data_IF_054230599310
#
_entry.id   IF_054230599310
#
_cell.length_a   1.000
_cell.length_b   1.000
_cell.length_c   1.000
_cell.angle_alpha   90.00
_cell.angle_beta   90.00
_cell.angle_gamma   90.00
#
_symmetry.space_group_name_H-M   'P 1'
#
loop_
_entity.id
_entity.type
_entity.pdbx_description
1 polymer ?
#
# COMPACT_ATOMS: atom_id res chain seq x y z
N UNK A 1 -0.19 11.12 15.49
CA UNK A 1 0.98 9.83 15.02
C UNK A 1 1.07 9.19 16.49
N UNK A 2 1.14 7.96 16.46
CA UNK A 2 0.74 6.83 17.30
C UNK A 2 2.06 6.21 17.28
N UNK A 3 2.87 5.85 18.04
CA UNK A 3 4.05 5.04 18.15
C UNK A 3 3.62 3.40 18.74
N UNK A 4 1.59 3.77 19.20
CA UNK A 4 1.05 1.94 19.07
C UNK A 4 -0.33 2.63 18.58
N UNK A 5 -0.16 2.17 17.18
CA UNK A 5 -1.40 1.93 16.37
C UNK A 5 -2.48 1.72 16.84
N UNK A 6 -3.82 2.00 17.17
CA UNK A 6 -4.88 1.07 16.90
C UNK A 6 -5.28 0.19 16.04
N UNK A 7 -4.82 0.69 14.71
CA UNK A 7 -5.18 0.12 13.48
C UNK A 7 -4.08 -1.87 13.56
N UNK A 8 -5.17 -2.69 14.11
CA UNK A 8 -4.17 -3.90 14.05
C UNK A 8 -3.84 -4.49 13.37
N UNK A 9 -3.51 -4.22 12.17
CA UNK A 9 -2.69 -4.57 11.18
C UNK A 9 -1.31 -4.14 10.96
N UNK A 10 -0.85 -2.78 11.89
CA UNK A 10 0.42 -2.22 12.04
C UNK A 10 0.75 -1.87 13.44
N UNK A 11 2.22 -1.67 13.40
CA UNK A 11 2.73 -1.39 14.54
C UNK A 11 2.34 0.47 15.14
N UNK A 12 2.81 1.19 13.75
CA UNK A 12 2.93 2.28 14.21
C UNK A 12 2.05 3.32 12.51
N UNK A 13 1.60 4.68 13.00
CA UNK A 13 1.29 5.24 11.90
C UNK A 13 1.71 6.83 11.71
N UNK A 14 2.73 6.76 10.50
CA UNK A 14 2.81 8.09 9.90
C UNK A 14 2.07 8.57 9.00
N UNK A 15 1.76 9.62 8.94
CA UNK A 15 1.08 11.19 8.35
C UNK A 15 1.77 12.20 7.90
N UNK A 16 2.32 12.05 6.82
CA UNK A 16 3.21 13.29 6.01
C UNK A 16 2.58 14.04 5.35
N UNK A 17 0.66 13.57 5.02
CA UNK A 17 -0.05 14.24 4.76
C UNK A 17 -1.21 14.19 5.58
N UNK A 18 -2.20 14.82 5.63
CA UNK A 18 -3.78 14.63 6.11
C UNK A 18 -4.26 15.27 4.89
N UNK A 19 -5.63 14.90 5.49
CA UNK A 19 -7.15 15.12 4.33
C UNK A 19 -7.05 14.29 2.85
N UNK A 20 -7.90 14.00 2.40
CA UNK A 20 -8.31 13.37 1.33
C UNK A 20 -9.55 14.26 0.60
N UNK A 21 -10.05 13.49 -0.63
CA UNK A 21 -11.38 13.95 -0.93
C UNK A 21 -12.11 12.51 -1.65
N UNK A 22 -13.58 12.07 -1.72
CA UNK A 22 -13.78 11.08 -1.71
C UNK A 22 -13.78 11.12 -3.28
N UNK A 23 -13.75 9.25 -3.17
CA UNK A 23 -13.18 8.83 -5.04
C UNK A 23 -14.04 7.50 -4.99
N UNK A 24 -14.60 7.20 -4.25
CA UNK A 24 -15.58 5.67 -4.15
C UNK A 24 -16.73 5.95 -3.35
N UNK A 25 -17.70 4.83 -3.31
CA UNK A 25 -18.70 4.50 -2.24
C UNK A 25 -18.25 4.30 -0.81
N UNK A 26 -16.72 3.88 -0.76
CA UNK A 26 -16.31 3.52 0.43
C UNK A 26 -15.88 4.63 1.28
N UNK A 27 -16.06 5.72 0.72
CA UNK A 27 -15.00 7.07 1.43
C UNK A 27 -16.52 7.77 1.69
N UNK A 28 -17.62 7.27 1.43
CA UNK A 28 -19.29 7.93 2.22
C UNK A 28 -19.16 8.03 4.14
N UNK A 29 -18.62 7.16 4.68
CA UNK A 29 -19.12 7.66 6.03
C UNK A 29 -17.20 7.36 6.26
N UNK A 30 -16.13 7.94 5.72
CA UNK A 30 -14.76 8.01 6.10
C UNK A 30 -14.54 8.48 7.62
N UNK A 31 -13.69 7.71 8.28
CA UNK A 31 -13.57 7.99 9.69
C UNK A 31 -12.83 9.25 9.63
N UNK A 32 -11.93 8.69 9.07
CA UNK A 32 -10.85 10.38 9.16
C UNK A 32 -11.45 11.43 8.87
N UNK A 33 -12.38 11.85 8.11
CA UNK A 33 -12.72 12.75 7.25
C UNK A 33 -14.23 13.15 8.94
N UNK A 34 -14.81 12.41 9.33
CA UNK A 34 -15.48 12.28 10.83
C UNK A 34 -14.52 12.74 11.67
N UNK A 35 -13.44 12.46 11.73
CA UNK A 35 -12.25 12.79 13.03
C UNK A 35 -11.81 14.23 12.55
N UNK A 36 -11.54 14.50 11.37
CA UNK A 36 -10.78 15.67 11.52
C UNK A 36 -11.66 17.23 11.55
N UNK A 37 -12.71 16.67 11.01
CA UNK A 37 -14.17 17.82 10.75
C UNK A 37 -14.68 18.31 12.25
N UNK A 38 -14.03 17.61 13.13
CA UNK A 38 -14.62 17.68 14.45
C UNK A 38 -14.01 18.62 15.21
N UNK A 39 -12.72 19.22 14.21
CA UNK A 39 -11.55 20.10 15.23
C UNK A 39 -11.48 21.49 13.95
N UNK A 40 -12.02 21.63 13.17
CA UNK A 40 -12.17 22.61 11.96
C UNK A 40 -12.49 23.80 12.81
N UNK A 41 -12.03 24.58 12.54
CA UNK A 41 -11.68 25.85 13.43
C UNK A 41 -10.68 25.66 14.49
N UNK A 42 -10.45 24.50 15.00
CA UNK A 42 -10.22 24.75 16.81
C UNK A 42 -8.23 25.04 16.59
N UNK A 43 -7.84 26.85 16.98
CA UNK A 43 -6.66 26.97 16.71
C UNK A 43 -5.81 26.35 17.45
N UNK A 44 -4.37 25.93 16.94
CA UNK A 44 -3.38 24.92 17.29
C UNK A 44 -3.57 23.63 16.98
N UNK A 45 -4.66 23.39 16.86
CA UNK A 45 -4.87 21.78 16.59
C UNK A 45 -4.77 21.17 15.32
N UNK A 46 -3.88 20.03 15.43
CA UNK A 46 -3.84 19.41 14.40
C UNK A 46 -4.47 19.59 13.06
N UNK A 47 -5.68 19.17 13.52
CA UNK A 47 -6.90 19.02 12.48
C UNK A 47 -7.71 20.47 12.31
N UNK A 48 -6.98 21.69 12.59
CA UNK A 48 -7.49 23.13 12.35
C UNK A 48 -8.27 23.46 11.16
N UNK A 49 -7.80 22.88 10.13
CA UNK A 49 -8.16 22.74 8.42
C UNK A 49 -8.86 21.64 7.83
N UNK A 50 -9.40 20.69 9.58
CA UNK A 50 -10.04 19.59 9.08
C UNK A 50 -9.53 18.03 7.99
N UNK A 51 -10.56 18.13 7.24
CA UNK A 51 -10.14 17.05 6.25
C UNK A 51 -9.60 17.60 5.06
N UNK A 52 -9.15 19.01 4.82
CA UNK A 52 -8.78 19.73 4.06
C UNK A 52 -7.45 19.02 3.81
N UNK A 53 -6.60 18.87 2.61
CA UNK A 53 -5.69 18.17 1.94
C UNK A 53 -4.43 19.38 2.63
N UNK A 54 -3.66 18.77 2.93
CA UNK A 54 -2.28 19.61 3.95
C UNK A 54 -1.04 18.30 3.90
N UNK A 55 -0.02 18.80 3.90
CA UNK A 55 1.44 18.96 3.39
C UNK A 55 1.93 18.75 5.01
N UNK A 56 2.56 18.22 5.72
CA UNK A 56 3.43 17.74 7.23
C UNK A 56 4.52 17.49 7.05
N UNK A 57 5.26 18.83 6.32
CA UNK A 57 6.93 18.53 6.58
C UNK A 57 7.74 18.04 7.63
N UNK A 58 6.99 18.88 8.79
CA UNK A 58 7.42 18.55 10.02
C UNK A 58 7.64 17.28 10.57
N UNK A 59 6.79 16.40 10.28
CA UNK A 59 6.29 14.89 10.30
C UNK A 59 7.69 13.79 9.39
N UNK A 60 8.00 14.40 8.16
CA UNK A 60 8.58 13.55 7.10
C UNK A 60 9.46 12.95 8.02
N UNK A 61 10.27 13.34 8.95
CA UNK A 61 11.79 13.14 9.84
C UNK A 61 11.45 11.82 10.60
N UNK A 62 10.03 11.64 11.16
CA UNK A 62 9.64 11.11 12.51
C UNK A 62 10.16 9.35 12.17
N UNK A 63 10.41 8.66 11.08
CA UNK A 63 10.84 7.45 10.91
C UNK A 63 11.83 7.53 11.26
N UNK A 64 13.18 8.19 11.25
CA UNK A 64 14.81 8.71 11.44
C UNK A 64 14.90 8.82 13.21
N UNK A 65 13.68 8.83 14.07
CA UNK A 65 13.84 8.81 15.49
C UNK A 65 13.43 7.29 15.92
N UNK A 66 13.02 6.24 15.03
CA UNK A 66 12.75 4.79 15.04
C UNK A 66 14.03 3.68 15.33
N UNK A 67 13.92 3.65 16.42
CA UNK A 67 15.52 2.54 16.41
C UNK A 67 14.44 1.29 16.35
N UNK A 68 13.69 0.48 16.92
CA UNK A 68 13.24 -0.71 16.94
C UNK A 68 12.55 -0.90 15.48
N UNK A 69 12.14 -1.76 14.64
CA UNK A 69 11.93 -2.61 13.51
C UNK A 69 10.15 -2.24 13.68
N UNK A 70 9.52 -1.71 12.71
CA UNK A 70 8.13 -1.43 12.81
C UNK A 70 7.59 -1.89 11.46
N UNK A 71 6.22 -2.42 11.60
CA UNK A 71 5.25 -1.96 10.69
C UNK A 71 4.52 -0.55 10.65
N UNK A 72 4.88 -0.29 9.47
CA UNK A 72 4.17 1.26 9.49
C UNK A 72 3.36 1.56 8.68
N UNK A 73 1.60 2.18 8.66
CA UNK A 73 0.86 2.22 8.17
C UNK A 73 1.19 4.02 7.65
N UNK A 74 1.48 3.90 6.32
CA UNK A 74 2.00 5.30 5.57
C UNK A 74 0.44 6.47 5.71
N UNK A 75 0.01 6.87 6.10
CA UNK A 75 -1.26 7.98 5.56
C UNK A 75 -2.77 7.21 6.14
N UNK A 76 -2.43 6.73 7.48
CA UNK A 76 -3.76 6.73 8.03
C UNK A 76 -4.85 7.38 7.84
N UNK A 77 -4.75 9.00 8.15
CA UNK A 77 -5.21 10.18 7.66
C UNK A 77 -5.60 10.80 6.77
N UNK A 78 -5.20 10.30 5.50
CA UNK A 78 -4.86 10.68 4.25
C UNK A 78 -4.97 10.00 2.77
N UNK A 79 -4.74 10.33 2.28
CA UNK A 79 -4.46 9.61 0.89
C UNK A 79 -3.10 10.02 0.23
N UNK A 80 -1.74 9.71 0.18
CA UNK A 80 -0.63 9.86 -0.22
C UNK A 80 -0.58 9.96 -1.75
N UNK A 81 -1.37 9.72 -2.64
CA UNK A 81 -1.13 9.81 -4.19
C UNK A 81 -2.45 10.61 -4.55
N UNK A 82 -3.27 11.31 -3.48
CA UNK A 82 -3.81 12.60 -3.50
C UNK A 82 -3.68 13.64 -4.90
N UNK A 83 -4.44 14.14 -5.50
CA UNK A 83 -4.03 15.41 -6.73
C UNK A 83 -3.09 16.25 -6.25
N UNK A 84 -3.72 16.82 -4.79
CA UNK A 84 -3.27 18.41 -4.41
C UNK A 84 -1.86 18.01 -3.45
N UNK A 85 -1.29 16.43 -3.34
CA UNK A 85 -0.12 16.31 -3.12
C UNK A 85 0.98 16.44 -4.15
N UNK A 86 1.66 17.32 -4.08
CA UNK A 86 3.03 16.95 -5.58
C UNK A 86 3.49 15.93 -5.77
N UNK A 87 3.95 15.57 -6.52
CA UNK A 87 5.12 14.20 -7.06
C UNK A 87 6.56 14.31 -5.84
N UNK A 88 7.09 16.02 -6.13
CA UNK A 88 8.23 15.31 -5.32
C UNK A 88 8.17 15.68 -4.02
N UNK A 89 6.92 15.75 -2.98
CA UNK A 89 6.83 15.36 -1.95
C UNK A 89 6.41 13.82 -1.75
N UNK A 90 5.63 13.27 -2.49
CA UNK A 90 5.69 12.06 -2.39
C UNK A 90 6.98 11.50 -2.56
N UNK A 91 7.98 12.28 -3.48
CA UNK A 91 9.13 11.00 -3.52
C UNK A 91 10.25 11.78 -1.78
N UNK A 92 9.74 12.59 -1.67
CA UNK A 92 10.69 13.28 -0.42
C UNK A 92 9.95 11.96 0.87
N UNK A 93 8.55 11.42 0.93
CA UNK A 93 8.17 10.08 1.66
C UNK A 93 8.93 8.87 1.41
N UNK A 94 9.06 8.73 0.02
CA UNK A 94 9.87 7.35 -0.65
C UNK A 94 11.01 7.27 -0.01
N UNK A 95 12.09 8.36 -0.12
CA UNK A 95 13.46 8.76 0.13
C UNK A 95 13.24 8.69 1.62
N UNK A 96 12.54 9.04 2.15
CA UNK A 96 12.49 8.74 4.32
C UNK A 96 12.37 6.95 4.15
N UNK A 97 11.31 6.55 3.41
CA UNK A 97 11.02 4.58 3.40
C UNK A 97 12.45 4.44 2.95
N UNK A 98 12.97 4.67 2.20
CA UNK A 98 14.37 3.70 1.27
C UNK A 98 15.90 4.41 2.38
N UNK A 99 15.50 5.58 3.20
CA UNK A 99 16.55 5.98 4.13
C UNK A 99 16.47 4.76 5.66
N UNK A 100 15.41 4.38 5.81
CA UNK A 100 15.10 3.73 6.89
C UNK A 100 14.47 2.08 7.14
N UNK A 101 15.61 1.42 6.28
CA UNK A 101 14.89 -0.24 6.05
C UNK A 101 14.92 -0.50 6.97
N UNK A 102 14.84 -0.68 7.88
CA UNK A 102 15.05 -0.98 8.99
C UNK A 102 13.49 -1.43 9.35
N UNK A 103 12.28 -0.54 9.31
CA UNK A 103 11.11 -0.53 8.97
C UNK A 103 10.19 -1.15 7.76
N UNK A 104 8.94 -2.00 7.80
CA UNK A 104 8.30 -1.96 6.95
C UNK A 104 6.70 -0.88 6.68
N UNK A 105 6.91 -0.23 5.20
CA UNK A 105 6.05 0.39 5.20
C UNK A 105 5.15 -0.37 4.32
N UNK A 106 3.47 0.31 5.04
CA UNK A 106 2.45 -0.50 4.46
C UNK A 106 1.73 1.01 3.51
N UNK A 107 1.92 1.34 2.20
CA UNK A 107 1.15 2.31 2.10
C UNK A 107 -0.26 1.62 0.81
N UNK A 108 -1.36 2.84 1.38
CA UNK A 108 -2.87 2.42 0.73
C UNK A 108 -3.51 3.41 0.16
N UNK A 109 -3.84 3.26 -0.81
CA UNK A 109 -4.43 4.17 -1.80
C UNK A 109 -5.89 3.97 -2.49
N UNK A 110 -6.81 4.40 -3.08
CA UNK A 110 -8.32 4.39 -3.44
C UNK A 110 -7.59 5.21 -5.18
N UNK A 111 -6.68 5.46 -5.09
CA UNK A 111 -5.82 6.27 -6.46
C UNK A 111 -4.94 5.81 -7.17
N UNK A 112 -5.65 4.36 -7.09
CA UNK A 112 -4.42 3.57 -7.80
C UNK A 112 -4.05 3.81 -9.11
N UNK A 113 -4.55 4.61 -10.19
CA UNK A 113 -4.13 5.06 -11.21
C UNK A 113 -2.88 5.97 -11.61
N UNK A 114 -3.00 6.90 -10.15
CA UNK A 114 -1.90 7.47 -10.24
C UNK A 114 -0.80 7.20 -9.45
N UNK A 115 -1.14 6.16 -8.59
CA UNK A 115 -0.30 5.58 -8.11
C UNK A 115 0.71 4.53 -8.76
N UNK A 116 0.23 4.04 -10.01
CA UNK A 116 1.00 3.24 -11.05
C UNK A 116 1.50 4.15 -11.77
N UNK A 117 1.08 4.90 -12.54
CA UNK A 117 1.94 5.88 -13.36
C UNK A 117 2.80 6.79 -12.32
N UNK A 118 2.67 7.40 -11.33
CA UNK A 118 4.10 7.78 -10.81
C UNK A 118 5.10 7.04 -10.59
N UNK A 119 4.95 5.80 -9.98
CA UNK A 119 5.98 5.04 -9.73
C UNK A 119 6.44 3.92 -10.84
N UNK A 120 5.26 3.80 -11.91
CA UNK A 120 6.20 3.27 -13.37
C UNK A 120 7.32 4.55 -14.11
N UNK A 121 6.49 5.51 -14.16
CA UNK A 121 6.71 6.38 -14.80
C UNK A 121 7.53 6.46 -15.77
N UNK A 122 6.71 5.81 -16.99
CA UNK A 122 6.32 5.90 -18.32
C UNK A 122 6.92 7.49 -18.83
N UNK A 123 8.01 7.14 -18.82
CA UNK A 123 8.39 8.46 -19.52
C UNK A 123 8.83 8.09 -21.23
N UNK A 124 7.93 9.42 -22.07
CA UNK A 124 8.47 9.73 -23.57
C UNK A 124 9.66 10.28 -23.81
N UNK A 125 10.19 10.48 -23.28
CA UNK A 125 11.98 11.53 -23.24
C UNK A 125 13.05 10.94 -23.63
N UNK A 126 12.39 9.49 -24.38
CA UNK A 126 13.33 8.60 -25.15
C UNK A 126 14.44 7.92 -24.65
N UNK A 127 14.82 6.46 -25.47
CA UNK A 127 15.99 5.66 -25.10
C UNK A 127 15.12 5.33 -23.95
N UNK A 128 14.44 4.22 -23.51
CA UNK A 128 14.88 2.86 -23.07
C UNK A 128 14.97 2.86 -21.45
N UNK A 129 14.31 3.77 -20.70
CA UNK A 129 14.44 4.13 -19.26
C UNK A 129 14.11 2.75 -18.59
N UNK A 130 14.50 2.30 -17.51
CA UNK A 130 13.81 1.31 -16.88
C UNK A 130 12.58 2.14 -15.87
N UNK A 131 11.64 1.12 -15.76
CA UNK A 131 10.46 1.70 -15.00
C UNK A 131 10.97 2.22 -13.56
N UNK A 132 10.59 3.78 -13.58
CA UNK A 132 10.54 4.12 -12.00
C UNK A 132 11.79 5.52 -12.11
N UNK A 133 12.34 5.72 -13.20
CA UNK A 133 13.99 6.08 -13.10
C UNK A 133 13.93 7.70 -12.65
N UNK A 134 12.44 8.30 -13.25
CA UNK A 134 12.54 9.95 -12.44
C UNK A 134 11.79 10.04 -10.97
N UNK A 135 11.19 9.33 -11.19
CA UNK A 135 10.68 9.05 -9.22
C UNK A 135 11.99 8.85 -8.32
N UNK A 136 12.90 7.96 -8.56
CA UNK A 136 13.94 7.48 -8.33
C UNK A 136 15.24 8.55 -8.47
N UNK A 137 15.70 9.50 -9.47
CA UNK A 137 16.29 10.63 -9.24
C UNK A 137 15.48 11.93 -8.29
N UNK A 138 14.08 11.80 -8.20
CA UNK A 138 13.57 12.62 -7.30
C UNK A 138 13.68 12.42 -5.96
N UNK A 139 13.85 11.02 -5.47
CA UNK A 139 14.12 10.47 -4.26
C UNK A 139 15.29 10.85 -4.23
N UNK A 140 16.63 10.82 -5.15
CA UNK A 140 17.73 11.01 -4.54
C UNK A 140 17.80 12.27 -4.08
N UNK A 141 17.47 13.32 -5.06
CA UNK A 141 17.39 14.87 -5.39
C UNK A 141 16.88 15.33 -3.89
N UNK A 142 15.90 14.52 -3.25
CA UNK A 142 15.17 14.30 -2.09
C UNK A 142 15.94 14.71 -0.87
N UNK A 143 17.35 14.22 -0.83
CA UNK A 143 18.35 13.42 0.26
C UNK A 143 19.13 14.37 0.10
N UNK A 144 19.81 14.67 -1.85
CA UNK A 144 21.26 15.11 -1.67
C UNK A 144 21.54 16.77 -0.72
N UNK A 145 22.65 16.22 -0.82
CA UNK A 145 23.32 18.18 -0.19
C UNK A 145 23.50 19.28 -1.11
N UNK A 146 23.13 18.77 -2.49
CA UNK A 146 23.24 19.65 -3.29
C UNK A 146 21.81 20.53 -3.13
N UNK A 147 20.61 19.77 -2.72
CA UNK A 147 18.90 20.08 -2.74
C UNK A 147 18.62 21.08 -1.75
N UNK A 148 18.32 22.43 -2.33
CA UNK A 148 18.20 23.43 -1.01
C UNK A 148 17.01 23.30 0.18
N UNK A 149 16.29 22.36 -1.06
CA UNK A 149 14.88 22.03 -0.52
C UNK A 149 14.88 20.50 0.38
N UNK A 150 16.01 19.84 0.46
CA UNK A 150 15.70 18.58 1.21
C UNK A 150 15.76 18.20 2.24
N UNK A 151 15.56 16.58 2.91
CA UNK A 151 15.29 16.66 3.92
C UNK A 151 15.92 16.88 5.06
N UNK A 152 15.56 17.83 5.86
CA UNK A 152 16.26 17.85 7.17
C UNK A 152 16.85 16.50 7.88
N UNK A 153 18.03 16.63 8.20
CA UNK A 153 18.68 15.42 9.53
C UNK A 153 19.14 14.68 8.53
N UNK A 154 19.05 13.97 7.20
CA UNK A 154 19.59 13.00 6.74
C UNK A 154 20.86 12.89 6.78
N UNK A 155 21.27 11.82 7.67
CA UNK A 155 23.07 11.42 7.57
C UNK A 155 23.54 11.19 6.36
N UNK A 156 24.85 10.87 5.63
CA UNK A 156 25.47 10.48 4.67
C UNK A 156 25.03 9.30 4.85
N UNK A 157 24.84 8.22 5.48
CA UNK A 157 24.46 6.76 5.56
C UNK A 157 23.57 7.03 4.85
N UNK A 158 22.50 7.18 5.09
CA UNK A 158 20.92 7.50 5.01
C UNK A 158 20.95 8.00 3.53
N UNK A 159 21.36 8.99 3.27
CA UNK A 159 21.93 9.34 1.65
C UNK A 159 22.12 8.22 0.87
N UNK A 160 23.32 7.53 1.68
CA UNK A 160 23.88 6.64 0.58
C UNK A 160 22.75 5.55 0.12
N UNK A 161 22.17 5.39 1.35
CA UNK A 161 21.05 4.35 1.31
C UNK A 161 19.60 4.52 0.26
N UNK A 162 19.37 5.77 0.07
CA UNK A 162 18.60 6.36 -1.18
C UNK A 162 19.27 6.00 -2.34
N UNK A 163 20.20 6.34 -2.68
CA UNK A 163 21.35 6.58 -3.56
C UNK A 163 21.02 5.02 -4.52
N UNK A 164 21.40 4.03 -3.06
CA UNK A 164 21.56 2.87 -3.64
C UNK A 164 20.50 2.16 -3.50
N UNK A 165 19.18 2.09 -3.53
CA UNK A 165 18.01 1.63 -2.92
C UNK A 165 17.87 0.73 -4.27
N UNK A 166 17.73 -0.14 -4.29
CA UNK A 166 17.00 -1.40 -5.26
C UNK A 166 15.24 -0.83 -5.29
N UNK A 167 15.01 -1.10 -7.10
CA UNK A 167 13.94 -0.77 -7.04
C UNK A 167 12.71 -2.00 -7.76
N UNK A 168 11.51 -2.21 -7.40
CA UNK A 168 10.64 -1.41 -5.99
C UNK A 168 11.97 -2.05 -4.58
N UNK A 169 11.41 -0.81 -3.96
CA UNK A 169 12.15 -1.10 -2.62
C UNK A 169 11.14 -1.96 -1.93
N UNK A 170 12.37 -3.03 -1.57
CA UNK A 170 11.63 -3.76 -0.64
C UNK A 170 10.86 -4.50 0.97
N UNK A 171 11.45 -2.73 1.26
CA UNK A 171 11.05 -2.30 2.74
C UNK A 171 9.37 -1.69 2.70
N UNK A 172 8.67 -1.64 1.33
CA UNK A 172 7.54 -0.85 0.93
C UNK A 172 6.61 -1.81 0.15
N UNK A 173 5.45 -1.83 1.09
CA UNK A 173 4.37 -2.49 0.84
C UNK A 173 3.38 -1.99 0.02
N UNK A 174 2.99 -2.00 -1.32
CA UNK A 174 1.93 -1.02 -1.85
C UNK A 174 0.12 -1.77 -2.12
N UNK A 175 -0.69 -0.83 -2.15
CA UNK A 175 -2.11 -1.63 -1.76
C UNK A 175 -2.85 -0.72 -2.44
N UNK A 176 -4.04 -1.26 -2.54
CA UNK A 176 -5.37 -0.78 -3.35
C UNK A 176 -6.53 -1.06 -1.83
N UNK A 177 -7.11 -0.05 -1.72
CA UNK A 177 -8.64 -0.36 -1.49
C UNK A 177 -9.65 -0.47 -2.47
N UNK A 178 -10.87 -1.67 -2.10
CA UNK A 178 -11.30 -1.69 -2.66
C UNK A 178 -13.00 -2.36 -2.27
N UNK A 179 -13.77 -2.02 -2.33
CA UNK A 179 -15.22 -1.85 -1.82
C UNK A 179 -16.00 -2.86 -2.49
N UNK A 180 -16.17 -3.58 -3.36
CA UNK A 180 -16.78 -4.44 -3.91
C UNK A 180 -16.04 -4.58 -5.40
N UNK A 181 -16.49 -5.64 -6.33
CA UNK A 181 -16.32 -6.33 -7.59
C UNK A 181 -15.76 -5.02 -8.43
N UNK A 182 -16.60 -4.30 -8.63
CA UNK A 182 -16.28 -3.12 -9.30
C UNK A 182 -15.36 -2.19 -9.35
N UNK A 183 -14.67 -2.17 -7.65
CA UNK A 183 -13.39 -1.61 -8.19
C UNK A 183 -12.67 -2.65 -7.76
N UNK A 184 -12.50 -3.75 -7.64
CA UNK A 184 -11.63 -4.92 -7.49
C UNK A 184 -11.42 -4.94 -9.61
N UNK A 185 -11.90 -5.24 -9.95
CA UNK A 185 -11.84 -5.27 -11.42
C UNK A 185 -10.79 -4.36 -12.13
N UNK A 186 -11.09 -2.84 -11.76
CA UNK A 186 -10.51 -1.54 -12.10
C UNK A 186 -9.06 -1.17 -11.53
N UNK A 187 -9.15 -1.30 -9.82
CA UNK A 187 -7.34 -1.27 -9.02
C UNK A 187 -6.84 -2.65 -8.89
N UNK A 188 -7.32 -3.45 -8.83
CA UNK A 188 -6.18 -4.88 -9.10
C UNK A 188 -5.44 -5.22 -9.92
N UNK A 189 -5.20 -4.34 -10.92
CA UNK A 189 -4.81 -4.81 -12.77
C UNK A 189 -3.73 -3.78 -12.45
N UNK A 190 -4.26 -2.44 -12.07
CA UNK A 190 -3.36 -0.92 -11.78
C UNK A 190 -2.38 -1.98 -10.61
N UNK A 191 -2.81 -2.46 -9.68
CA UNK A 191 -2.01 -2.66 -8.11
C UNK A 191 -0.94 -3.41 -8.72
N UNK A 192 -1.37 -4.65 -10.12
CA UNK A 192 -0.44 -5.85 -10.25
C UNK A 192 0.60 -5.05 -10.74
N UNK A 193 0.19 -4.39 -12.41
CA UNK A 193 1.21 -3.40 -12.96
C UNK A 193 1.96 -2.30 -12.45
N UNK A 194 2.36 -2.41 -10.92
CA UNK A 194 2.66 -1.12 -10.22
C UNK A 194 4.20 -1.93 -9.34
N UNK A 195 5.49 -1.39 -9.98
CA UNK A 195 6.75 -2.14 -9.45
C UNK A 195 6.38 -2.24 -8.18
N UNK A 196 6.23 -3.31 -7.29
CA UNK A 196 5.74 -3.42 -5.50
C UNK A 196 6.75 -4.57 -5.36
N UNK A 197 7.32 -4.18 -4.10
CA UNK A 197 7.95 -5.75 -3.04
C UNK A 197 6.99 -6.66 -2.79
N UNK A 198 5.90 -6.19 -2.02
CA UNK A 198 4.59 -6.81 -1.90
C UNK A 198 3.49 -5.90 -2.06
N UNK A 199 2.77 -6.61 -2.87
CA UNK A 199 1.23 -6.45 -3.42
C UNK A 199 0.03 -6.55 -2.37
N UNK A 200 -0.71 -5.40 -1.74
CA UNK A 200 -1.87 -6.11 -0.76
C UNK A 200 -3.34 -5.56 -1.05
N UNK A 201 -4.51 -6.11 -0.74
CA UNK A 201 -5.60 -5.64 -1.21
C UNK A 201 -6.29 -5.42 0.04
N UNK A 202 -6.78 -4.06 0.37
CA UNK A 202 -7.82 -3.74 1.49
C UNK A 202 -8.97 -3.73 0.93
N UNK A 203 -9.87 -4.98 1.15
CA UNK A 203 -11.52 -5.23 1.19
C UNK A 203 -12.21 -4.59 2.16
N UNK A 204 -12.00 -3.02 1.99
CA UNK A 204 -12.28 -2.11 3.06
C UNK A 204 -12.67 -0.51 2.70
N UNK A 205 -13.96 -0.14 3.49
CA UNK A 205 -14.84 -1.17 3.93
C UNK A 205 -15.81 -2.00 2.64
N UNK A 206 -15.99 -3.41 3.14
CA UNK A 206 -16.08 -4.54 2.25
C UNK A 206 -17.77 -4.36 1.76
N UNK A 207 -18.40 -3.53 0.55
CA UNK A 207 -19.65 -3.49 0.67
C UNK A 207 -20.05 -4.03 -0.21
N UNK A 208 -19.51 -5.04 -0.90
CA UNK A 208 -20.13 -6.63 -1.85
C UNK A 208 -19.23 -7.54 -2.09
N UNK A 209 -19.50 -8.79 -2.54
CA UNK A 209 -19.34 -9.99 -2.59
C UNK A 209 -17.54 -9.44 -3.96
N UNK A 210 -16.36 -9.88 -3.43
CA UNK A 210 -15.50 -9.60 -4.39
C UNK A 210 -14.72 -11.09 -4.73
N UNK A 211 -14.39 -11.20 -6.32
CA UNK A 211 -13.86 -12.39 -6.31
C UNK A 211 -12.65 -12.04 -6.48
N UNK A 212 -11.47 -12.84 -6.02
CA UNK A 212 -9.93 -12.88 -6.45
C UNK A 212 -9.22 -13.68 -7.05
N UNK A 213 -9.59 -14.93 -7.40
CA UNK A 213 -9.13 -15.80 -8.24
C UNK A 213 -7.74 -15.22 -9.32
N UNK A 214 -8.28 -15.22 -9.73
CA UNK A 214 -8.07 -14.21 -11.57
C UNK A 214 -6.54 -13.73 -10.90
N UNK A 215 -6.85 -13.15 -9.63
CA UNK A 215 -5.15 -12.46 -8.88
C UNK A 215 -4.53 -12.92 -7.96
N UNK A 216 -5.08 -14.05 -7.23
CA UNK A 216 -4.07 -14.64 -6.23
C UNK A 216 -3.46 -16.13 -6.88
N UNK A 217 -3.49 -16.54 -7.95
CA UNK A 217 -3.40 -17.95 -8.95
C UNK A 217 -1.69 -17.20 -9.32
N UNK A 218 -0.67 -18.33 -9.58
CA UNK A 218 0.32 -17.86 -10.43
C UNK A 218 -0.62 -18.89 -11.45
N UNK A 219 -0.61 -18.34 -12.51
CA UNK A 219 -0.89 -19.05 -13.51
C UNK A 219 -0.05 -19.79 -14.37
N UNK A 220 0.13 -20.92 -14.01
CA UNK A 220 0.90 -21.86 -14.62
C UNK A 220 -0.01 -22.62 -15.93
N UNK A 221 0.85 -22.44 -17.05
CA UNK A 221 0.59 -22.48 -18.44
C UNK A 221 -0.22 -21.81 -19.24
N UNK A 222 0.84 -20.83 -19.54
CA UNK A 222 0.59 -20.06 -20.61
C UNK A 222 1.15 -20.78 -21.95
N UNK A 223 0.72 -21.16 -22.44
CA UNK A 223 0.86 -21.66 -24.12
C UNK A 223 1.53 -20.80 -25.42
N UNK A 224 3.06 -20.92 -25.31
CA UNK A 224 3.78 -20.66 -26.98
C UNK A 224 3.97 -19.24 -27.98
N UNK A 225 3.00 -18.25 -26.99
CA UNK A 225 3.55 -17.00 -27.70
C UNK A 225 4.55 -16.39 -27.66
N UNK A 226 5.48 -16.81 -26.85
CA UNK A 226 6.74 -15.98 -26.38
C UNK A 226 7.72 -17.23 -26.18
N UNK A 227 7.59 -18.57 -26.60
CA UNK A 227 9.08 -19.64 -26.65
C UNK A 227 10.31 -19.20 -26.95
N UNK A 228 10.76 -17.89 -27.85
CA UNK A 228 11.96 -17.35 -27.75
C UNK A 228 12.59 -16.58 -26.84
N UNK A 229 11.77 -16.23 -26.13
CA UNK A 229 11.82 -15.31 -24.99
C UNK A 229 13.01 -16.03 -23.97
N UNK A 230 14.34 -15.91 -23.50
CA UNK A 230 15.69 -16.42 -22.79
C UNK A 230 14.73 -17.06 -21.84
N UNK A 231 15.28 -17.92 -20.82
CA UNK A 231 15.51 -17.87 -19.35
C UNK A 231 14.93 -17.45 -18.41
N UNK A 232 14.40 -16.91 -17.49
CA UNK A 232 14.29 -15.61 -16.78
C UNK A 232 13.72 -14.31 -17.16
N UNK A 233 13.09 -14.17 -18.76
CA UNK A 233 12.73 -13.30 -19.50
C UNK A 233 11.11 -13.13 -18.35
N UNK A 234 10.81 -11.55 -18.67
CA UNK A 234 9.54 -11.18 -18.28
C UNK A 234 8.98 -10.17 -19.08
N UNK A 235 7.90 -10.91 -19.63
CA UNK A 235 6.74 -10.30 -20.17
C UNK A 235 5.34 -10.50 -20.09
N UNK A 236 4.86 -8.71 -19.76
CA UNK A 236 3.25 -9.20 -19.24
C UNK A 236 2.92 -9.40 -18.03
N UNK A 237 4.10 -9.20 -17.09
CA UNK A 237 3.52 -9.70 -15.70
C UNK A 237 3.77 -11.37 -15.63
N UNK A 238 4.55 -12.05 -16.38
CA UNK A 238 5.38 -13.35 -16.86
C UNK A 238 6.44 -13.77 -16.30
N UNK A 239 7.29 -14.48 -15.91
CA UNK A 239 8.42 -14.96 -15.74
C UNK A 239 8.49 -15.85 -16.33
N UNK A 240 9.55 -16.70 -17.28
CA UNK A 240 9.61 -17.54 -17.43
C UNK A 240 11.01 -18.63 -16.94
N UNK A 241 10.60 -19.45 -16.62
CA UNK A 241 11.30 -20.38 -16.05
C UNK A 241 11.89 -22.15 -16.49
N UNK A 242 12.66 -21.98 -16.89
CA UNK A 242 12.72 -23.66 -18.18
C UNK A 242 11.78 -23.22 -19.02
N UNK A 243 11.06 -24.25 -19.17
CA UNK A 243 9.92 -24.03 -20.63
C UNK A 243 8.34 -23.60 -19.84
N UNK A 244 8.43 -23.06 -18.90
CA UNK A 244 6.82 -22.94 -18.20
C UNK A 244 7.08 -20.80 -17.85
N UNK A 245 5.68 -20.72 -18.45
CA UNK A 245 5.47 -19.34 -17.70
C UNK A 245 5.04 -19.05 -16.47
N UNK A 246 5.01 -18.43 -15.50
CA UNK A 246 4.81 -18.00 -13.96
C UNK A 246 4.29 -16.76 -14.08
N UNK A 247 3.54 -16.35 -13.72
CA UNK A 247 2.63 -15.02 -13.33
C UNK A 247 3.65 -14.53 -11.90
N UNK A 248 4.58 -13.91 -12.14
CA UNK A 248 5.17 -12.97 -11.30
C UNK A 248 4.46 -12.06 -10.49
N UNK A 249 3.12 -11.54 -10.88
CA UNK A 249 2.56 -10.45 -10.24
C UNK A 249 1.17 -10.85 -10.07
N UNK A 250 1.54 -11.90 -8.50
CA UNK A 250 0.15 -12.25 -7.62
C UNK A 250 -0.33 -10.91 -6.42
N UNK A 251 -1.17 -10.59 -5.98
CA UNK A 251 -1.14 -10.90 -4.86
C UNK A 251 -0.82 -11.14 -3.55
N UNK A 252 0.00 -10.56 -2.51
CA UNK A 252 0.92 -10.98 -1.22
C UNK A 252 -0.11 -11.14 0.02
N UNK A 253 -0.74 -10.29 0.03
CA UNK A 253 -1.96 -10.04 1.43
C UNK A 253 -2.87 -9.59 0.89
N UNK A 254 -4.37 -10.08 1.75
CA UNK A 254 -5.75 -9.56 1.52
C UNK A 254 -5.49 -9.04 2.79
N UNK A 255 -6.37 -8.05 2.95
CA UNK A 255 -7.31 -7.51 4.44
C UNK A 255 -8.66 -7.35 4.23
N UNK A 256 -9.21 -7.73 5.33
CA UNK A 256 -10.78 -8.02 5.07
C UNK A 256 -11.03 -6.80 6.14
N UNK A 257 -12.78 -6.16 5.68
CA UNK A 257 -12.67 -5.11 6.98
C UNK A 257 -14.28 -4.68 6.92
N UNK A 258 -15.12 -4.23 7.88
CA UNK A 258 -16.37 -3.95 7.41
C UNK A 258 -16.30 -2.67 7.94
N UNK A 259 -17.22 -1.51 7.80
CA UNK A 259 -17.07 -0.01 7.85
C UNK A 259 -17.44 0.73 9.05
N UNK A 260 -16.45 1.26 9.87
CA UNK A 260 -16.47 1.33 10.91
C UNK A 260 -17.46 3.20 11.23
N UNK A 261 -17.44 3.45 12.58
CA UNK A 261 -18.49 4.13 13.02
C UNK A 261 -20.14 4.50 13.11
N UNK A 262 -20.64 5.47 13.24
CA UNK A 262 -21.98 5.81 13.18
C UNK A 262 -22.19 5.95 11.81
N UNK A 263 -23.20 5.28 11.56
CA UNK A 263 -23.77 5.13 10.16
C UNK A 263 -23.57 3.59 9.45
N UNK A 264 -22.47 3.27 10.27
CA UNK A 264 -21.20 1.84 8.98
C UNK A 264 -22.72 1.15 8.21
N UNK A 265 -22.13 0.66 6.89
CA UNK A 265 -23.05 0.43 6.55
C UNK A 265 -22.78 -1.33 6.74
N UNK A 266 -23.78 -2.54 6.44
CA UNK A 266 -23.34 -3.80 6.86
C UNK A 266 -22.82 -4.70 5.94
N UNK A 267 -21.35 -5.26 6.38
CA UNK A 267 -21.15 -6.55 5.72
C UNK A 267 -21.53 -7.83 5.67
N UNK A 268 -21.85 -8.61 4.78
CA UNK A 268 -22.36 -9.72 4.62
C UNK A 268 -20.89 -10.51 5.51
N UNK A 269 -20.96 -11.20 6.61
CA UNK A 269 -19.92 -12.86 6.94
C UNK A 269 -19.90 -13.67 5.78
N UNK A 270 -20.60 -13.57 5.35
CA UNK A 270 -20.51 -14.48 3.85
C UNK A 270 -19.51 -13.97 2.76
N UNK A 271 -19.61 -12.76 2.52
CA UNK A 271 -18.47 -12.56 1.51
C UNK A 271 -17.04 -12.12 2.27
N UNK A 272 -16.54 -12.46 3.35
CA UNK A 272 -15.64 -12.78 4.18
C UNK A 272 -14.87 -13.77 3.99
N UNK A 273 -16.06 -14.86 4.40
CA UNK A 273 -15.81 -16.09 4.07
C UNK A 273 -15.34 -16.68 2.67
N UNK A 274 -16.05 -16.05 1.98
CA UNK A 274 -15.51 -16.12 0.37
C UNK A 274 -14.46 -15.71 0.12
N UNK A 275 -14.18 -14.57 0.46
CA UNK A 275 -12.12 -14.01 0.28
C UNK A 275 -11.51 -15.06 0.89
N UNK A 276 -11.62 -15.48 1.93
CA UNK A 276 -10.62 -16.23 3.35
C UNK A 276 -10.86 -18.11 2.26
N UNK A 277 -11.53 -18.30 1.83
CA UNK A 277 -11.16 -19.67 1.15
C UNK A 277 -10.45 -19.22 -0.59
N UNK A 278 -10.37 -18.30 -0.96
CA UNK A 278 -10.01 -18.05 -2.37
C UNK A 278 -8.20 -17.73 -2.02
N UNK A 279 -8.16 -17.22 -1.02
CA UNK A 279 -6.98 -16.84 -0.10
C UNK A 279 -6.23 -18.31 0.36
N UNK A 280 -6.70 -19.00 0.81
CA UNK A 280 -6.49 -20.30 1.43
C UNK A 280 -6.01 -21.08 0.38
N UNK A 281 -6.86 -21.37 -0.81
CA UNK A 281 -6.63 -22.61 -1.97
C UNK A 281 -5.64 -21.98 -2.94
N UNK A 282 -5.41 -20.52 -2.98
CA UNK A 282 -4.45 -20.21 -3.17
C UNK A 282 -3.04 -19.38 -2.65
N UNK A 283 -2.73 -19.98 -1.43
CA UNK A 283 -1.82 -19.99 -0.40
C UNK A 283 -1.19 -18.59 -0.51
N UNK A 284 -2.11 -17.66 -0.49
CA UNK A 284 -1.99 -16.05 0.09
C UNK A 284 -2.54 -15.91 1.69
N UNK A 285 -1.93 -14.98 1.94
CA UNK A 285 -1.93 -14.46 3.87
C UNK A 285 -3.29 -13.67 3.15
N UNK A 286 -4.44 -14.22 4.57
CA UNK A 286 -5.37 -13.42 4.71
C UNK A 286 -5.58 -12.60 6.30
N UNK A 287 -5.99 -11.53 6.31
CA UNK A 287 -6.36 -11.00 7.34
C UNK A 287 -7.93 -10.41 7.83
N UNK A 288 -8.33 -10.84 8.84
CA UNK A 288 -9.61 -10.32 9.06
C UNK A 288 -9.41 -9.39 10.08
N UNK A 289 -9.50 -7.81 9.65
CA UNK A 289 -9.50 -6.74 10.49
C UNK A 289 -10.38 -6.87 11.74
N UNK A 290 -12.03 -6.01 10.94
CA UNK A 290 -12.90 -6.44 11.72
C UNK A 290 -14.57 -6.77 11.03
N UNK A 291 -15.36 -7.13 11.62
CA UNK A 291 -16.18 -7.37 10.46
C UNK A 291 -17.49 -6.13 10.90
N UNK A 292 -17.09 -4.81 11.75
CA UNK A 292 -17.67 -3.48 10.75
C UNK A 292 -18.42 -3.06 12.37
N UNK A 293 -18.79 -1.83 12.89
CA UNK A 293 -19.63 -1.13 13.80
C UNK A 293 -20.60 -1.80 13.79
N UNK A 294 -21.87 -2.34 12.86
CA UNK A 294 -22.63 -2.77 13.35
C UNK A 294 -22.44 -4.39 13.81
N UNK A 295 -21.72 -5.41 13.69
CA UNK A 295 -21.42 -6.45 14.23
C UNK A 295 -20.33 -6.13 15.58
N UNK A 296 -19.80 -5.33 15.85
CA UNK A 296 -18.98 -4.71 16.89
C UNK A 296 -19.61 -4.67 18.09
N UNK A 297 -20.65 -4.52 18.33
CA UNK A 297 -21.80 -4.86 19.65
C UNK A 297 -21.50 -5.89 20.30
N UNK A 298 -21.91 -7.55 19.36
CA UNK A 298 -21.41 -8.45 20.08
C UNK A 298 -20.31 -9.71 19.21
N UNK A 299 -19.19 -8.74 18.74
CA UNK A 299 -17.81 -9.07 17.89
C UNK A 299 -17.12 -7.73 18.05
N UNK A 300 -16.82 -7.23 19.33
CA UNK A 300 -15.59 -6.67 19.01
C UNK A 300 -14.38 -7.10 19.01
N UNK A 301 -13.77 -8.31 19.64
CA UNK A 301 -12.94 -8.94 20.10
C UNK A 301 -12.62 -10.15 19.05
N UNK A 302 -11.28 -10.38 18.16
CA UNK A 302 -11.36 -11.21 17.02
C UNK A 302 -11.92 -12.58 17.67
N UNK A 303 -11.31 -12.99 18.87
CA UNK A 303 -11.84 -14.52 19.95
C UNK A 303 -13.32 -14.54 19.73
N UNK A 304 -13.93 -13.57 19.56
CA UNK A 304 -15.79 -13.49 19.70
C UNK A 304 -16.48 -13.79 18.48
N UNK A 305 -15.70 -13.58 17.23
CA UNK A 305 -15.88 -13.95 15.40
C UNK A 305 -16.34 -15.43 15.23
N UNK A 306 -17.39 -15.94 14.60
CA UNK A 306 -17.34 -16.85 13.85
C UNK A 306 -16.24 -17.38 13.61
N UNK A 307 -15.59 -19.01 13.93
CA UNK A 307 -14.40 -19.42 14.16
C UNK A 307 -13.67 -19.15 12.62
N UNK A 308 -14.65 -19.63 11.49
CA UNK A 308 -14.23 -19.09 10.12
C UNK A 308 -13.43 -17.82 9.91
N UNK A 309 -13.68 -16.82 10.42
CA UNK A 309 -13.24 -15.39 10.39
C UNK A 309 -12.19 -14.70 11.35
N UNK A 310 -11.93 -16.16 12.01
CA UNK A 310 -11.07 -15.76 13.27
C UNK A 310 -9.25 -15.61 12.49
N UNK A 311 -9.17 -15.03 11.69
CA UNK A 311 -7.72 -15.14 11.06
C UNK A 311 -6.98 -13.91 10.63
N UNK A 312 -6.16 -13.99 11.17
CA UNK A 312 -5.08 -12.84 11.46
C UNK A 312 -3.21 -13.23 10.69
N UNK A 313 -3.53 -13.27 9.36
CA UNK A 313 -2.40 -13.70 9.07
C UNK A 313 -1.39 -12.97 8.51
N UNK A 314 -0.11 -13.07 8.14
CA UNK A 314 0.72 -11.76 7.26
C UNK A 314 1.48 -12.23 6.50
N UNK A 315 1.38 -11.96 5.39
CA UNK A 315 2.89 -12.15 4.37
C UNK A 315 3.97 -12.67 4.56
N UNK A 316 4.39 -13.62 4.42
CA UNK A 316 5.90 -13.65 4.58
C UNK A 316 7.17 -13.11 4.26
N UNK A 317 8.30 -12.29 4.95
CA UNK A 317 8.97 -11.00 4.35
C UNK A 317 9.31 -11.68 2.99
N UNK A 318 8.84 -10.94 1.98
CA UNK A 318 9.58 -11.66 0.52
C UNK A 318 10.88 -11.19 0.73
N UNK A 319 12.33 -12.19 0.84
CA UNK A 319 13.25 -12.34 0.42
C UNK A 319 13.65 -11.34 -0.46
N UNK A 320 14.91 -10.63 -0.24
CA UNK A 320 15.03 -9.50 -1.26
C UNK A 320 15.79 -10.43 -2.85
N UNK A 321 15.18 -10.60 -3.99
CA UNK A 321 15.78 -11.78 -5.03
C UNK A 321 17.10 -11.11 -4.94
N UNK A 322 18.04 -11.79 -4.63
CA UNK A 322 19.88 -12.06 -4.45
C UNK A 322 19.91 -12.57 -6.22
N UNK A 323 19.22 -12.24 -6.89
CA UNK A 323 19.62 -12.89 -8.27
C UNK A 323 20.23 -11.14 -8.95
N UNK A 324 21.51 -10.69 -9.02
CA UNK A 324 22.34 -9.92 -9.94
C UNK A 324 23.68 -10.99 -10.44
N UNK A 325 23.62 -10.83 -11.41
CA UNK A 325 24.60 -11.68 -12.11
C UNK A 325 26.33 -11.46 -11.61
N UNK A 326 26.79 -12.32 -10.97
CA UNK A 326 28.40 -12.36 -10.63
C UNK A 326 28.51 -12.27 -11.58
#
# INVERSE_FOLDING_TARGET
MSDNSAIEWTDATWNPVTGCTKVSPGCDNCYALTFSERWRGTPGHYFKNGFDVQLRPDKLTTPFAWKKPRRVFVNSMSDLFHKDVPDAYIAKVFAVMAATPQHTYQVLTKRHGRMRALLNDECNCGNGHVPGVHFRSAMAWAVSKANPDRIPGVSDDAEKRVWNAPWPLPNVWLGVSVEDQKRADIRIPALLGTPAAVRFLSCEPLLGPVELYDYLVELRDVTDDHADAPDGAVVEGMRRSGDQWHRIERLNWVIVGGESGRGARPMSPQWATQIIEQCQSSDVAVFVKQLGSRWAKNHKDIDTFPAALQIREYPQAVAAMQDGPR
#
